data_IF_355891356206
#
_entry.id   IF_355891356206
#
_cell.length_a   1.000
_cell.length_b   1.000
_cell.length_c   1.000
_cell.angle_alpha   90.00
_cell.angle_beta   90.00
_cell.angle_gamma   90.00
#
_symmetry.space_group_name_H-M   'P 1'
#
loop_
_entity.id
_entity.type
_entity.pdbx_description
1 polymer ?
#
# COMPACT_ATOMS: atom_id res chain seq x y z
N UNK A 1 -1.80 -19.27 -6.69
CA UNK A 1 -1.74 -18.21 -6.78
C UNK A 1 -1.09 -17.38 -8.00
N UNK A 2 -1.05 -18.10 -9.19
CA UNK A 2 -0.83 -17.56 -10.56
C UNK A 2 -1.96 -16.52 -10.98
N UNK A 3 -3.02 -17.55 -10.14
CA UNK A 3 -4.63 -16.44 -10.89
C UNK A 3 -4.60 -15.31 -10.13
N UNK A 4 -4.13 -15.20 -9.24
CA UNK A 4 -4.16 -13.70 -7.98
C UNK A 4 -3.54 -12.59 -8.49
N UNK A 5 -1.77 -13.44 -9.12
CA UNK A 5 -1.12 -12.81 -9.50
C UNK A 5 -1.58 -11.71 -11.14
N UNK A 6 -2.33 -12.88 -12.23
CA UNK A 6 -2.76 -12.35 -13.10
C UNK A 6 -3.62 -11.04 -13.11
N UNK A 7 -5.27 -11.12 -12.01
CA UNK A 7 -6.18 -10.25 -11.88
C UNK A 7 -5.22 -9.56 -11.17
N UNK A 8 -4.30 -9.18 -9.82
CA UNK A 8 -3.65 -8.02 -9.58
C UNK A 8 -2.87 -7.01 -10.79
N UNK A 9 -2.47 -7.85 -11.10
CA UNK A 9 -1.74 -7.22 -12.82
C UNK A 9 -2.95 -6.42 -13.71
N UNK A 10 -4.01 -6.94 -13.71
CA UNK A 10 -4.73 -6.76 -14.82
C UNK A 10 -5.19 -5.61 -13.78
N UNK A 11 -5.83 -4.99 -12.80
CA UNK A 11 -6.14 -4.03 -11.77
C UNK A 11 -5.31 -3.37 -12.14
N UNK A 12 -3.76 -3.09 -11.71
CA UNK A 12 -2.91 -2.09 -12.02
C UNK A 12 -2.59 -1.85 -12.96
N UNK A 13 -3.27 -2.61 -14.52
CA UNK A 13 -2.83 -1.77 -15.68
C UNK A 13 -3.89 -1.13 -16.20
N UNK A 14 -5.18 -1.43 -15.49
CA UNK A 14 -6.57 -0.26 -15.10
C UNK A 14 -6.59 0.87 -14.22
N UNK A 15 -5.50 1.25 -14.06
CA UNK A 15 -5.18 1.84 -12.72
C UNK A 15 -5.80 3.64 -13.44
N UNK A 16 -5.89 3.87 -14.34
CA UNK A 16 -6.82 4.90 -14.73
C UNK A 16 -8.13 5.31 -13.98
N UNK A 17 -8.75 4.54 -13.65
CA UNK A 17 -9.83 4.33 -13.17
C UNK A 17 -9.93 5.53 -11.76
N UNK A 18 -8.72 5.30 -10.82
CA UNK A 18 -8.47 5.85 -9.94
C UNK A 18 -8.32 7.46 -9.86
N UNK A 19 -8.29 8.09 -11.29
CA UNK A 19 -8.24 9.44 -11.30
C UNK A 19 -9.60 10.23 -12.21
N UNK A 20 -10.45 9.23 -11.66
CA UNK A 20 -12.01 9.67 -12.26
C UNK A 20 -13.33 9.33 -11.31
N UNK A 21 -14.31 9.20 -11.22
CA UNK A 21 -15.13 9.63 -10.45
C UNK A 21 -15.54 8.56 -9.60
N UNK A 22 -15.03 6.78 -10.07
CA UNK A 22 -14.87 5.83 -10.01
C UNK A 22 -14.21 6.03 -8.75
N UNK A 23 -13.14 7.01 -8.31
CA UNK A 23 -12.18 6.30 -7.26
C UNK A 23 -12.55 5.82 -5.72
N UNK A 24 -13.48 6.55 -5.61
CA UNK A 24 -14.23 5.94 -4.48
C UNK A 24 -14.55 4.89 -4.02
N UNK A 25 -15.27 4.47 -5.39
CA UNK A 25 -15.87 2.91 -5.04
C UNK A 25 -14.97 1.87 -5.81
N UNK A 26 -13.21 2.84 -6.39
CA UNK A 26 -12.26 1.64 -6.32
C UNK A 26 -11.66 1.35 -4.68
N UNK A 27 -11.44 2.16 -4.34
CA UNK A 27 -10.95 2.00 -3.00
C UNK A 27 -11.82 1.34 -2.07
N UNK A 28 -13.16 1.88 -1.79
CA UNK A 28 -14.20 0.44 -1.25
C UNK A 28 -14.40 -0.73 -1.61
N UNK A 29 -13.91 -0.90 -2.90
CA UNK A 29 -14.27 -2.64 -3.20
C UNK A 29 -12.44 -3.04 -2.85
N UNK A 30 -11.77 -2.76 -3.14
CA UNK A 30 -10.47 -3.02 -3.48
C UNK A 30 -9.40 -2.52 -2.34
N UNK A 31 -9.49 -1.88 -1.30
CA UNK A 31 -8.48 -1.10 -0.65
C UNK A 31 -8.49 -2.50 0.64
N UNK A 32 -9.65 -2.91 0.99
CA UNK A 32 -9.57 -4.03 1.63
C UNK A 32 -9.17 -5.46 1.60
N UNK A 33 -9.30 -5.74 0.22
CA UNK A 33 -8.98 -7.13 -0.23
C UNK A 33 -7.00 -6.57 -0.29
N UNK A 34 -6.95 -6.11 -1.06
CA UNK A 34 -5.36 -5.52 -0.86
C UNK A 34 -4.74 -5.25 0.39
N UNK A 35 -5.30 -4.72 1.51
CA UNK A 35 -4.44 -4.80 2.75
C UNK A 35 -4.64 -6.17 3.67
N UNK A 36 -5.81 -6.81 3.21
CA UNK A 36 -5.81 -8.25 3.80
C UNK A 36 -5.10 -9.27 2.89
N UNK A 37 -4.73 -8.79 1.86
CA UNK A 37 -3.63 -10.08 0.76
C UNK A 37 -2.44 -9.23 1.80
N UNK A 38 -1.91 -8.30 1.83
CA UNK A 38 -0.89 -7.73 2.44
C UNK A 38 -0.53 -8.54 3.98
N UNK A 39 -1.40 -8.36 4.83
CA UNK A 39 -1.32 -8.62 6.13
C UNK A 39 -1.86 -9.84 6.75
N UNK A 40 -2.49 -10.90 5.89
CA UNK A 40 -3.08 -11.82 6.34
C UNK A 40 -2.98 -13.13 5.16
N UNK A 41 -3.68 -12.91 3.98
CA UNK A 41 -3.56 -13.94 3.17
C UNK A 41 -2.22 -15.09 2.76
N UNK A 42 -1.48 -13.39 2.59
CA UNK A 42 0.17 -14.27 2.59
C UNK A 42 0.61 -13.88 3.33
N UNK A 43 2.37 -14.20 3.45
CA UNK A 43 3.43 -14.22 4.14
C UNK A 43 4.48 -13.26 3.60
N UNK A 44 4.83 -12.36 4.43
CA UNK A 44 6.33 -11.50 3.80
C UNK A 44 7.53 -12.31 2.97
N UNK A 45 7.64 -12.19 1.89
CA UNK A 45 8.62 -12.86 1.28
C UNK A 45 10.00 -12.11 1.01
N UNK A 46 11.14 -13.40 1.74
CA UNK A 46 12.09 -13.03 1.00
C UNK A 46 12.90 -12.78 0.11
N UNK A 47 13.03 -13.95 -1.19
CA UNK A 47 13.25 -14.41 -2.15
C UNK A 47 12.10 -14.47 -2.88
N UNK A 48 12.25 -14.62 -4.19
CA UNK A 48 11.64 -14.16 -5.96
C UNK A 48 10.74 -15.72 -5.58
N UNK A 49 9.61 -15.25 -5.28
CA UNK A 49 8.78 -16.71 -5.77
C UNK A 49 7.18 -15.36 -6.51
N UNK A 50 6.06 -16.14 -6.99
CA UNK A 50 4.92 -15.72 -7.24
C UNK A 50 3.98 -14.92 -6.00
N UNK A 51 4.30 -15.12 -4.71
CA UNK A 51 3.52 -14.80 -3.60
C UNK A 51 4.33 -13.26 -3.25
N UNK A 52 5.55 -13.79 -3.49
CA UNK A 52 5.91 -12.27 -3.73
C UNK A 52 5.87 -11.25 -4.96
N UNK A 53 5.83 -11.55 -6.37
CA UNK A 53 5.32 -10.97 -7.49
C UNK A 53 3.86 -10.29 -6.76
N UNK A 54 3.08 -10.86 -6.49
CA UNK A 54 1.65 -10.63 -5.85
C UNK A 54 1.52 -9.76 -5.14
N UNK A 55 2.63 -9.97 -4.18
CA UNK A 55 2.92 -8.55 -2.65
C UNK A 55 3.52 -6.84 -3.87
N UNK A 56 4.12 -7.81 -4.25
CA UNK A 56 5.03 -6.00 -4.93
C UNK A 56 3.80 -5.37 -6.01
N UNK A 57 3.04 -5.82 -6.85
CA UNK A 57 1.99 -5.44 -7.51
C UNK A 57 0.56 -4.84 -6.78
N UNK A 58 0.22 -5.30 -5.74
CA UNK A 58 -0.35 -5.05 -5.01
C UNK A 58 0.19 -3.57 -3.91
N UNK A 59 1.56 -3.78 -3.94
CA UNK A 59 2.18 -2.33 -3.33
C UNK A 59 2.29 -1.63 -4.26
N UNK A 60 2.88 -1.76 -5.57
CA UNK A 60 2.74 -0.59 -6.86
C UNK A 60 1.13 -0.35 -6.94
N UNK A 61 -0.12 -0.63 -6.70
CA UNK A 61 -0.57 -0.12 -7.11
C UNK A 61 -1.44 0.67 -6.19
N UNK A 62 -1.21 0.39 -4.96
CA UNK A 62 -1.14 1.56 -3.71
C UNK A 62 -0.32 2.77 -3.46
N UNK A 63 1.31 2.99 -4.23
CA UNK A 63 2.09 3.72 -4.81
C UNK A 63 0.69 4.88 -5.36
N UNK A 64 -0.08 3.99 -6.32
CA UNK A 64 -0.21 5.06 -7.45
C UNK A 64 -1.67 5.71 -7.34
N UNK A 65 -2.04 5.61 -5.74
CA UNK A 65 -3.05 5.84 -5.54
C UNK A 65 -3.09 7.34 -5.56
N UNK A 66 -3.95 8.21 -6.14
CA UNK A 66 -4.19 9.82 -6.18
C UNK A 66 -4.12 9.88 -4.59
N UNK A 67 -3.70 11.30 -4.23
CA UNK A 67 -3.83 11.97 -2.06
C UNK A 67 -4.78 13.11 -2.90
N UNK A 68 -5.75 12.32 -2.84
CA UNK A 68 -7.38 13.68 -3.36
C UNK A 68 -7.45 13.63 -1.41
N UNK A 69 -8.91 14.15 -1.41
CA UNK A 69 -9.79 14.28 -0.76
C UNK A 69 -10.65 12.98 0.08
N UNK A 70 -10.71 11.92 -1.51
CA UNK A 70 -11.39 10.88 -1.27
C UNK A 70 -10.38 9.75 -0.66
N UNK A 71 -9.20 10.16 -0.75
CA UNK A 71 -8.33 8.92 -0.14
C UNK A 71 -8.39 8.85 1.57
N UNK A 72 -8.63 10.22 2.02
CA UNK A 72 -8.75 10.69 3.04
C UNK A 72 -9.15 10.01 3.85
N UNK A 73 -10.55 8.88 3.85
CA UNK A 73 -11.03 7.88 4.89
C UNK A 73 -10.44 6.60 5.23
N UNK A 74 -9.37 6.60 4.49
CA UNK A 74 -8.08 5.23 3.73
C UNK A 74 -6.92 5.62 4.45
N UNK A 75 -6.41 6.94 4.69
CA UNK A 75 -5.36 7.03 4.80
C UNK A 75 -4.66 6.67 6.08
N UNK A 76 -5.34 6.71 7.15
CA UNK A 76 -4.73 6.36 8.48
C UNK A 76 -4.92 4.34 8.39
N UNK A 77 -5.50 3.56 7.94
CA UNK A 77 -5.66 2.50 7.34
C UNK A 77 -4.20 1.80 6.31
N UNK A 78 -4.20 2.72 5.16
CA UNK A 78 -3.06 2.58 4.22
C UNK A 78 -1.73 3.19 4.80
N UNK A 79 -1.78 3.62 5.62
CA UNK A 79 -0.44 3.85 6.37
C UNK A 79 0.01 2.61 7.35
N UNK A 80 -0.71 2.46 7.77
CA UNK A 80 -0.57 0.72 8.93
C UNK A 80 -0.20 -0.10 7.63
N UNK A 81 -1.01 -0.38 6.94
CA UNK A 81 -0.49 -1.49 5.80
C UNK A 81 0.81 -0.86 5.37
N UNK A 82 1.22 -0.04 5.00
CA UNK A 82 2.85 0.46 4.36
C UNK A 82 3.72 0.27 5.30
N UNK A 83 3.55 0.92 6.99
CA UNK A 83 4.32 0.38 7.90
C UNK A 83 4.60 -0.85 7.90
N UNK A 84 3.42 -1.89 8.06
CA UNK A 84 3.45 -3.34 8.32
C UNK A 84 4.34 -4.22 7.28
N UNK A 85 4.62 -3.71 6.02
CA UNK A 85 5.34 -4.38 4.46
C UNK A 85 6.53 -3.81 4.75
N UNK A 86 6.31 -2.32 4.88
CA UNK A 86 8.17 -2.08 5.34
C UNK A 86 8.89 -2.70 6.48
N UNK A 87 8.23 -3.14 7.44
CA UNK A 87 9.35 -3.82 8.83
C UNK A 87 9.00 -5.14 8.53
N UNK A 88 8.46 -6.02 7.72
CA UNK A 88 8.27 -7.50 7.67
C UNK A 88 8.83 -7.98 6.37
N UNK A 89 8.83 -7.06 5.56
CA UNK A 89 8.73 -7.53 3.93
C UNK A 89 10.15 -7.70 3.27
N UNK A 90 10.28 -7.90 2.08
CA UNK A 90 11.74 -7.44 1.19
C UNK A 90 11.93 -6.01 1.41
N UNK A 91 13.52 -5.87 0.61
CA UNK A 91 13.49 -4.41 0.32
C UNK A 91 13.01 -3.56 -0.47
N UNK A 92 12.40 -4.23 -2.07
CA UNK A 92 12.19 -3.94 -2.80
C UNK A 92 10.76 -3.40 -2.10
N UNK A 93 10.00 -4.27 -1.90
CA UNK A 93 8.49 -3.87 -0.88
C UNK A 93 8.50 -2.65 -0.36
N UNK A 94 9.32 -2.65 0.72
CA UNK A 94 10.00 -1.63 2.31
C UNK A 94 9.85 -0.52 1.18
N UNK A 95 10.93 -0.31 -0.08
CA UNK A 95 11.25 0.96 -0.31
C UNK A 95 9.75 1.25 -1.39
N UNK A 96 8.85 0.97 -1.86
CA UNK A 96 7.86 1.30 -2.71
C UNK A 96 6.82 1.68 -1.28
N UNK A 97 6.73 0.82 0.08
CA UNK A 97 6.01 1.99 0.74
C UNK A 97 6.71 2.76 1.96
N UNK A 98 7.90 2.57 2.13
CA UNK A 98 8.35 4.17 2.48
C UNK A 98 8.00 5.39 1.37
N UNK A 99 7.95 4.93 -0.04
CA UNK A 99 7.66 6.35 -0.74
C UNK A 99 6.03 6.83 -0.42
N UNK A 100 5.12 5.34 -0.20
CA UNK A 100 3.73 5.67 0.23
C UNK A 100 3.67 6.19 1.52
N UNK A 101 4.02 6.00 2.79
CA UNK A 101 4.71 6.52 4.19
C UNK A 101 4.81 8.28 3.81
N UNK A 102 5.91 7.97 3.38
CA UNK A 102 6.37 9.99 3.13
C UNK A 102 5.42 10.29 2.50
N UNK A 103 4.74 9.96 1.17
CA UNK A 103 3.75 10.79 0.74
C UNK A 103 2.31 11.19 1.41
N UNK A 104 2.08 9.88 2.26
CA UNK A 104 0.73 10.33 3.47
C UNK A 104 1.19 11.35 3.82
N UNK A 105 2.82 11.43 4.95
CA UNK A 105 2.85 12.22 5.97
C UNK A 105 2.55 13.75 5.17
N UNK A 106 3.34 13.76 4.18
CA UNK A 106 3.68 15.08 3.18
C UNK A 106 1.78 15.85 2.87
N UNK A 107 1.35 15.02 2.46
CA UNK A 107 -0.23 15.59 1.74
C UNK A 107 -1.24 15.46 3.08
N UNK A 108 -1.28 14.69 3.95
CA UNK A 108 -2.31 15.04 5.29
C UNK A 108 -1.43 14.75 6.44
N UNK A 109 -0.93 15.54 6.87
CA UNK A 109 -0.07 15.94 8.04
C UNK A 109 -0.95 16.06 8.97
N UNK A 110 -2.40 16.96 9.16
CA UNK A 110 -2.39 17.36 10.65
C UNK A 110 -3.69 15.85 11.33
N UNK A 111 -3.45 15.10 9.76
CA UNK A 111 -4.38 13.59 10.33
C UNK A 111 -3.82 12.92 10.39
N UNK A 112 -2.23 12.49 10.18
CA UNK A 112 -1.32 11.85 10.98
C UNK A 112 -0.02 12.03 11.88
N UNK A 113 -0.46 13.35 12.67
CA UNK A 113 0.48 13.68 13.01
C UNK A 113 0.77 12.68 14.77
N UNK A 114 0.45 12.23 14.92
CA UNK A 114 0.52 11.32 16.16
C UNK A 114 1.17 10.16 15.53
N UNK A 115 1.24 9.57 14.13
CA UNK A 115 1.96 8.09 13.24
C UNK A 115 3.82 8.79 12.96
N UNK A 116 3.45 10.37 12.93
CA UNK A 116 5.11 10.92 12.55
C UNK A 116 6.14 9.98 13.78
N UNK A 117 5.70 10.28 14.59
CA UNK A 117 6.95 9.89 15.52
C UNK A 117 7.34 8.60 15.54
N UNK A 118 6.22 7.69 15.81
CA UNK A 118 6.66 6.11 15.59
C UNK A 118 7.71 5.97 13.79
N UNK A 119 7.02 5.93 13.01
CA UNK A 119 7.61 6.30 12.17
C UNK A 119 9.42 6.98 11.92
N UNK A 120 9.32 8.00 12.73
CA UNK A 120 11.11 8.56 12.89
C UNK A 120 11.94 7.16 13.33
N UNK A 121 11.35 7.31 14.80
CA UNK A 121 11.78 5.93 15.75
C UNK A 121 12.43 4.69 15.06
N UNK A 122 11.19 4.63 14.29
CA UNK A 122 11.16 2.80 13.23
C UNK A 122 12.70 3.02 12.10
N UNK A 123 12.79 4.47 11.71
CA UNK A 123 13.89 4.96 10.36
C UNK A 123 15.43 4.72 11.29
N UNK A 124 15.01 5.22 13.02
CA UNK A 124 16.31 5.75 13.58
C UNK A 124 16.74 4.25 14.04
N UNK A 125 16.17 3.22 14.08
CA UNK A 125 16.47 2.10 14.75
C UNK A 125 17.00 1.05 13.51
N UNK A 126 16.60 1.37 11.95
CA UNK A 126 17.43 0.61 11.00
C UNK A 126 19.15 0.80 10.85
#
# INVERSE_FOLDING_TARGET
MQVRLTMATEVRDSLEIVHSSEYLNFLKCYFRVFSTILTQLTKPQFADSIEHKVRNVIVEILNRLPHSEVLRPFVQDLLKVAMHVLTTDNEENGLICLRIIFDLLRNFRPTLEAEVQPFLDFVCKV
#
